data_IF_572712961054
#
_entry.id   IF_572712961054
#
_cell.length_a   1.000
_cell.length_b   1.000
_cell.length_c   1.000
_cell.angle_alpha   90.00
_cell.angle_beta   90.00
_cell.angle_gamma   90.00
#
_symmetry.space_group_name_H-M   'P 1'
#
loop_
_entity.id
_entity.type
_entity.pdbx_description
1 polymer ?
#
# COMPACT_ATOMS: atom_id res chain seq x y z
N UNK A 1 9.42 -1.57 -24.33
CA UNK A 1 8.40 -2.18 -24.27
C UNK A 1 7.70 -2.11 -22.46
N UNK A 2 6.35 -2.17 -22.40
CA UNK A 2 5.78 -2.09 -20.79
C UNK A 2 5.98 -3.56 -19.98
N UNK A 3 6.23 -3.22 -18.93
CA UNK A 3 6.44 -4.40 -18.27
C UNK A 3 5.37 -4.44 -17.18
N UNK A 4 4.80 -5.32 -17.21
CA UNK A 4 3.50 -5.41 -16.47
C UNK A 4 4.13 -6.36 -15.23
N UNK A 5 3.70 -5.46 -13.95
CA UNK A 5 3.73 -6.88 -13.09
C UNK A 5 2.14 -6.47 -12.37
N UNK A 6 1.93 -8.29 -12.14
CA UNK A 6 0.73 -9.03 -11.32
C UNK A 6 0.82 -9.27 -10.39
N UNK A 7 -0.31 -8.77 -9.26
CA UNK A 7 -0.36 -8.94 -8.00
C UNK A 7 -1.76 -9.44 -7.68
N UNK A 8 -1.83 -10.74 -7.00
CA UNK A 8 -2.87 -11.62 -6.57
C UNK A 8 -3.33 -11.13 -5.09
N UNK A 9 -4.46 -9.96 -5.53
CA UNK A 9 -4.61 -9.63 -4.03
C UNK A 9 -5.61 -10.09 -3.36
N UNK A 10 -5.55 -11.56 -3.74
CA UNK A 10 -6.89 -12.63 -2.45
C UNK A 10 -6.06 -13.23 -1.79
N UNK A 11 -4.65 -12.83 -1.57
CA UNK A 11 -3.63 -13.43 -1.46
C UNK A 11 -3.20 -12.14 0.23
N UNK A 12 -4.44 -10.95 0.08
CA UNK A 12 -3.85 -9.48 0.70
C UNK A 12 -4.73 -9.78 1.80
N UNK A 13 -4.70 -9.83 2.77
CA UNK A 13 -5.73 -9.91 4.71
C UNK A 13 -5.26 -8.92 5.00
N UNK A 14 -4.10 -8.51 5.16
CA UNK A 14 -3.65 -7.58 5.99
C UNK A 14 -2.43 -6.57 4.95
N UNK A 15 -2.19 -5.80 5.82
CA UNK A 15 -1.12 -4.45 4.90
C UNK A 15 0.72 -5.59 4.84
N UNK A 16 1.02 -6.03 5.78
CA UNK A 16 2.08 -7.03 6.04
C UNK A 16 2.09 -8.18 4.43
N UNK A 17 0.77 -8.57 4.33
CA UNK A 17 0.59 -9.30 3.39
C UNK A 17 0.53 -8.89 2.07
N UNK A 18 0.27 -7.40 1.55
CA UNK A 18 0.44 -6.79 0.17
C UNK A 18 1.59 -6.23 0.38
N UNK A 19 2.57 -5.64 1.38
CA UNK A 19 4.40 -6.11 1.06
C UNK A 19 4.83 -7.30 0.78
N UNK A 20 4.25 -8.44 0.92
CA UNK A 20 4.64 -9.53 0.55
C UNK A 20 4.94 -9.87 -0.54
N UNK A 21 3.30 -10.02 -1.36
CA UNK A 21 2.96 -9.73 -2.99
C UNK A 21 3.31 -8.87 -3.40
N UNK A 22 3.77 -7.43 -3.11
CA UNK A 22 4.72 -6.93 -3.65
C UNK A 22 6.19 -6.82 -3.88
N UNK A 23 6.71 -7.22 -3.01
CA UNK A 23 7.87 -7.78 -3.03
C UNK A 23 8.29 -9.50 -4.12
N UNK A 24 7.33 -10.00 -3.79
CA UNK A 24 7.71 -11.05 -4.69
C UNK A 24 7.57 -10.91 -6.03
N UNK A 25 6.69 -9.83 -6.63
CA UNK A 25 6.27 -9.49 -8.11
C UNK A 25 6.89 -8.37 -8.66
N UNK A 26 7.26 -7.27 -8.11
CA UNK A 26 8.76 -6.72 -8.48
C UNK A 26 10.03 -6.84 -8.06
N UNK A 27 10.33 -7.97 -8.01
CA UNK A 27 11.70 -8.26 -7.68
C UNK A 27 12.37 -7.62 -6.46
N UNK A 28 11.65 -6.49 -5.92
CA UNK A 28 12.16 -5.55 -4.70
C UNK A 28 12.63 -6.62 -3.31
N UNK A 29 12.60 -7.67 -3.43
CA UNK A 29 12.46 -8.65 -2.63
C UNK A 29 13.84 -8.86 -1.88
N UNK A 30 14.87 -7.81 -2.26
CA UNK A 30 16.27 -8.23 -1.56
C UNK A 30 16.02 -7.31 -0.23
N UNK A 31 15.63 -6.15 -0.25
CA UNK A 31 15.60 -5.05 0.81
C UNK A 31 14.11 -3.98 0.41
N UNK A 32 13.05 -4.29 0.53
CA UNK A 32 11.77 -3.76 0.26
C UNK A 32 11.32 -2.99 2.18
N UNK A 33 11.67 -1.83 2.01
CA UNK A 33 11.25 -1.12 3.48
C UNK A 33 10.02 -1.53 4.11
N UNK A 34 9.15 -1.89 3.56
CA UNK A 34 7.44 -2.57 4.29
C UNK A 34 7.08 -1.21 4.48
N UNK A 35 6.83 -0.45 4.27
CA UNK A 35 6.04 0.88 4.59
C UNK A 35 5.74 1.84 3.44
N UNK A 36 5.47 2.96 4.12
CA UNK A 36 4.06 3.72 2.72
C UNK A 36 5.37 4.46 1.72
N UNK A 37 6.24 4.79 2.73
CA UNK A 37 7.38 5.53 2.00
C UNK A 37 8.24 4.77 1.30
N UNK A 38 8.70 3.51 1.56
CA UNK A 38 9.42 2.51 0.64
C UNK A 38 8.66 2.12 -0.66
N UNK A 39 7.64 1.68 -0.47
CA UNK A 39 6.77 1.32 -1.59
C UNK A 39 6.47 2.61 -2.71
N UNK A 40 6.32 3.83 -2.27
CA UNK A 40 6.14 5.26 -2.98
C UNK A 40 7.60 5.01 -3.74
N UNK A 41 8.57 4.85 -3.03
CA UNK A 41 10.13 4.89 -3.77
C UNK A 41 10.29 3.45 -5.07
N UNK A 42 9.56 2.80 -4.36
CA UNK A 42 9.68 1.01 -5.05
C UNK A 42 8.52 1.83 -6.24
N UNK A 43 7.80 2.61 -6.79
CA UNK A 43 7.53 2.68 -7.90
C UNK A 43 7.60 3.71 -8.56
N UNK A 44 8.44 4.63 -8.19
CA UNK A 44 9.50 5.79 -9.22
C UNK A 44 11.02 4.96 -9.42
N UNK A 45 11.34 4.15 -8.75
CA UNK A 45 12.01 3.03 -9.78
C UNK A 45 12.94 2.81 -8.85
N UNK A 46 13.77 1.99 -9.37
CA UNK A 46 15.63 1.60 -8.73
C UNK A 46 15.51 0.43 -7.65
N UNK A 47 14.27 -0.03 -7.55
CA UNK A 47 14.07 -0.95 -6.59
C UNK A 47 13.11 -2.52 -7.27
N UNK A 48 14.24 -2.40 -8.59
CA UNK A 48 12.95 -3.84 -9.20
C UNK A 48 12.09 -3.25 -10.16
N UNK A 49 12.21 -1.98 -9.95
CA UNK A 49 10.70 -1.69 -11.26
C UNK A 49 11.48 -0.49 -12.07
N UNK A 50 11.14 -0.30 -13.18
CA UNK A 50 11.91 0.38 -14.37
C UNK A 50 12.12 1.62 -13.95
N UNK A 51 13.33 2.22 -14.07
CA UNK A 51 13.46 3.84 -13.70
C UNK A 51 12.73 5.01 -14.67
N UNK A 52 12.49 4.59 -15.87
CA UNK A 52 11.61 5.17 -16.56
C UNK A 52 10.30 5.19 -16.70
N UNK A 53 9.70 4.67 -15.61
CA UNK A 53 8.79 4.38 -15.03
C UNK A 53 7.58 3.62 -16.41
N UNK A 54 7.99 2.95 -17.21
CA UNK A 54 7.62 2.14 -18.33
C UNK A 54 7.24 0.57 -18.10
N UNK A 55 5.93 1.07 -16.91
CA UNK A 55 5.42 -0.18 -16.29
C UNK A 55 4.22 -0.02 -16.04
N UNK A 56 3.36 -1.33 -15.31
CA UNK A 56 2.09 -1.36 -14.87
C UNK A 56 1.74 -2.27 -14.20
N UNK A 57 0.66 -2.25 -13.32
CA UNK A 57 0.03 -3.02 -11.85
C UNK A 57 -0.57 -3.50 -12.67
N UNK A 58 -0.99 -4.60 -12.46
CA UNK A 58 -2.63 -5.32 -12.76
C UNK A 58 -2.43 -6.21 -10.84
N UNK A 59 -3.54 -5.73 -10.47
CA UNK A 59 -4.31 -5.88 -9.72
C UNK A 59 -5.31 -6.85 -9.32
N UNK A 60 -4.93 -8.09 -9.35
CA UNK A 60 -6.14 -9.26 -9.54
C UNK A 60 -7.03 -9.42 -7.95
N UNK A 61 -8.35 -9.93 -8.51
CA UNK A 61 -8.98 -9.94 -7.19
C UNK A 61 -9.21 -8.63 -5.73
N UNK A 62 -8.96 -7.25 -6.41
CA UNK A 62 -9.00 -6.07 -6.15
C UNK A 62 -9.88 -5.85 -5.03
N UNK A 63 -11.27 -6.31 -5.30
CA UNK A 63 -12.09 -6.61 -4.14
C UNK A 63 -11.92 -7.27 -2.82
N UNK A 64 -11.39 -8.29 -2.94
CA UNK A 64 -10.88 -9.15 -1.67
C UNK A 64 -9.74 -7.93 -0.74
N UNK A 65 -8.43 -8.13 -1.44
CA UNK A 65 -8.06 -6.47 -0.93
C UNK A 65 -8.61 -5.61 -0.25
N UNK A 66 -9.63 -4.82 -0.92
CA UNK A 66 -10.21 -3.53 -0.79
C UNK A 66 -11.09 -4.19 0.36
N UNK A 67 -11.45 -5.50 0.53
CA UNK A 67 -12.44 -6.04 1.62
C UNK A 67 -11.48 -6.28 3.10
N UNK A 68 -10.38 -6.59 2.77
CA UNK A 68 -9.50 -6.98 4.08
C UNK A 68 -8.57 -5.74 4.34
N UNK A 69 -8.49 -4.97 3.84
CA UNK A 69 -7.62 -3.62 4.13
C UNK A 69 -9.04 -2.58 4.52
N UNK A 70 -9.55 -2.68 4.34
CA UNK A 70 -10.75 -1.62 4.92
C UNK A 70 -10.63 -0.79 6.80
N UNK A 71 -11.71 -0.35 7.25
CA UNK A 71 -11.39 0.15 8.56
C UNK A 71 -10.70 0.13 9.67
N UNK A 72 -10.98 -1.80 9.80
CA UNK A 72 -10.92 -2.84 10.52
C UNK A 72 -8.96 -2.74 10.25
N UNK A 73 -8.58 -3.03 9.45
CA UNK A 73 -7.03 -2.82 9.31
C UNK A 73 -6.45 -2.16 9.15
N UNK A 74 -7.25 -0.86 8.85
CA UNK A 74 -6.53 0.74 8.97
C UNK A 74 -6.42 1.12 10.80
N UNK A 75 -7.60 0.86 11.25
CA UNK A 75 -7.25 1.02 12.77
C UNK A 75 -5.72 0.00 13.30
N UNK A 76 -5.82 -1.27 12.61
CA UNK A 76 -4.63 -1.82 13.45
C UNK A 76 -3.81 -1.41 12.61
N UNK A 77 -3.27 -1.04 11.67
CA UNK A 77 -1.99 0.07 11.44
C UNK A 77 -1.76 1.31 12.34
N UNK A 78 -2.68 1.87 12.32
CA UNK A 78 -2.66 3.13 13.17
C UNK A 78 -2.44 3.02 14.19
N UNK A 79 -3.00 1.85 15.08
CA UNK A 79 -2.57 1.52 16.28
C UNK A 79 -1.11 1.26 16.76
N UNK A 80 -0.60 1.09 15.66
CA UNK A 80 0.68 0.09 15.68
C UNK A 80 1.64 1.07 15.38
N UNK A 81 1.18 2.44 14.39
CA UNK A 81 2.32 3.62 14.42
C UNK A 81 1.84 4.63 15.26
N UNK A 82 0.68 4.74 15.85
CA UNK A 82 0.45 5.76 17.40
C UNK A 82 1.48 5.24 18.48
N UNK A 83 1.53 3.93 18.60
CA UNK A 83 2.18 3.33 19.83
C UNK A 83 4.18 4.12 19.24
N UNK A 84 4.20 4.12 17.95
CA UNK A 84 5.71 4.52 17.73
C UNK A 84 6.10 5.49 17.22
N UNK A 85 5.34 6.46 17.06
CA UNK A 85 5.26 7.94 16.39
C UNK A 85 6.13 8.90 17.56
N UNK A 86 6.49 9.71 16.99
CA UNK A 86 6.93 11.30 17.85
C UNK A 86 5.77 11.60 18.41
N UNK A 87 6.07 11.77 19.00
CA UNK A 87 5.35 13.18 20.44
C UNK A 87 4.10 14.03 19.77
N UNK A 88 5.07 14.78 18.80
CA UNK A 88 4.43 15.81 17.72
C UNK A 88 2.91 15.08 17.28
N UNK A 89 3.39 14.18 16.60
CA UNK A 89 2.23 13.30 15.95
C UNK A 89 1.24 12.67 16.65
N UNK A 90 1.23 12.70 17.74
CA UNK A 90 -0.02 11.52 18.36
C UNK A 90 -1.22 11.94 18.75
N UNK A 91 -1.39 13.55 18.59
CA UNK A 91 -2.68 13.58 18.41
C UNK A 91 -3.19 13.65 16.94
N UNK A 92 -2.52 13.88 16.02
CA UNK A 92 -2.93 13.67 14.60
C UNK A 92 -3.54 12.54 14.36
N UNK A 93 -2.45 11.17 14.65
CA UNK A 93 -2.50 9.92 14.70
C UNK A 93 -3.82 9.56 15.20
N UNK A 94 -4.17 9.74 16.67
CA UNK A 94 -4.98 9.67 17.98
C UNK A 94 -6.31 9.73 16.75
N UNK A 95 -6.56 11.17 16.46
CA UNK A 95 -7.83 11.20 15.43
C UNK A 95 -8.04 10.59 14.23
N UNK A 96 -6.98 10.46 13.61
CA UNK A 96 -6.85 9.49 12.38
C UNK A 96 -7.85 8.21 12.77
N UNK A 97 -6.77 7.25 13.97
CA UNK A 97 -7.32 5.81 14.52
C UNK A 97 -8.74 6.39 15.21
N UNK A 98 -9.43 7.18 15.68
CA UNK A 98 -10.58 7.38 16.47
C UNK A 98 -11.34 7.32 14.78
N UNK A 99 -11.41 8.07 13.76
CA UNK A 99 -12.12 8.04 12.52
C UNK A 99 -11.89 6.47 11.80
N UNK A 100 -10.83 5.92 11.37
CA UNK A 100 -11.33 4.40 11.50
C UNK A 100 -11.77 3.27 12.37
N UNK A 101 -12.20 3.88 13.19
CA UNK A 101 -12.81 2.83 14.01
C UNK A 101 -13.51 2.86 14.70
N UNK A 102 -14.57 4.23 14.02
CA UNK A 102 -15.80 4.90 13.44
C UNK A 102 -16.34 4.25 12.55
N UNK A 103 -15.29 3.84 11.16
CA UNK A 103 -15.55 3.33 10.08
C UNK A 103 -15.64 4.79 8.98
N UNK A 104 -15.02 5.47 9.51
CA UNK A 104 -14.77 7.02 8.52
C UNK A 104 -13.70 7.51 8.10
N UNK A 105 -13.24 7.88 7.13
CA UNK A 105 -11.93 8.14 6.52
C UNK A 105 -11.77 7.32 5.55
N UNK A 106 -10.36 7.60 5.01
CA UNK A 106 -9.45 6.76 3.86
C UNK A 106 -9.18 5.50 4.24
N UNK A 107 -9.19 4.07 3.89
CA UNK A 107 -8.56 3.21 4.59
C UNK A 107 -7.17 2.89 3.74
N UNK A 108 -6.98 1.73 4.56
CA UNK A 108 -5.46 1.42 4.32
C UNK A 108 -5.51 1.00 2.55
N UNK A 109 -6.37 0.53 1.77
CA UNK A 109 -6.44 0.31 0.58
C UNK A 109 -6.75 1.46 -0.14
N UNK A 110 -7.68 2.65 0.06
CA UNK A 110 -7.18 3.74 -0.33
C UNK A 110 -5.75 4.52 -0.45
N UNK A 111 -4.97 4.31 0.30
CA UNK A 111 -3.57 4.78 0.95
C UNK A 111 -3.22 4.52 -0.02
N UNK A 112 -3.07 3.17 -0.49
CA UNK A 112 -2.11 2.15 -1.56
C UNK A 112 -2.52 2.74 -3.02
N UNK A 113 -3.85 2.69 -2.85
CA UNK A 113 -4.28 3.31 -4.25
C UNK A 113 -3.62 4.90 -5.09
N UNK A 114 -3.83 5.79 -3.80
CA UNK A 114 -3.92 7.04 -4.28
C UNK A 114 -2.33 7.03 -4.55
N UNK A 115 -1.22 6.42 -3.71
CA UNK A 115 0.25 6.23 -3.41
C UNK A 115 0.83 5.68 -5.36
N UNK A 116 -0.48 4.92 -5.71
CA UNK A 116 0.35 4.07 -7.09
C UNK A 116 -0.02 5.48 -8.06
N UNK A 117 -1.57 5.87 -7.67
CA UNK A 117 -1.79 6.60 -8.72
C UNK A 117 -0.90 7.85 -8.93
N UNK A 118 -1.19 8.68 -7.61
CA UNK A 118 0.53 9.43 -7.73
C UNK A 118 1.86 9.61 -8.41
N UNK A 119 2.30 8.40 -8.08
CA UNK A 119 3.53 7.98 -8.90
C UNK A 119 3.48 6.89 -9.69
N UNK A 120 2.63 6.73 -10.32
CA UNK A 120 2.36 6.17 -11.62
C UNK A 120 1.15 6.40 -12.14
N UNK A 121 0.60 7.59 -12.89
CA UNK A 121 -0.66 8.02 -12.98
C UNK A 121 -0.99 7.18 -14.47
N UNK A 122 -2.07 6.67 -14.04
CA UNK A 122 -2.51 5.84 -15.61
C UNK A 122 -2.01 4.41 -15.42
N UNK A 123 -1.14 3.78 -14.38
CA UNK A 123 -0.44 2.06 -14.67
C UNK A 123 -1.20 1.51 -13.86
N UNK A 124 -2.07 1.91 -13.20
CA UNK A 124 -3.01 0.62 -12.31
C UNK A 124 -4.43 0.15 -12.97
N UNK A 125 -4.38 -0.98 -12.78
CA UNK A 125 -5.17 -1.76 -13.56
C UNK A 125 -5.94 -2.61 -12.09
N UNK A 126 -7.30 -2.25 -11.90
CA UNK A 126 -8.20 -3.57 -10.55
C UNK A 126 -8.96 -4.32 -11.72
N UNK A 127 -8.67 -5.67 -11.11
CA UNK A 127 -9.13 -6.65 -12.11
C UNK A 127 -10.15 -7.56 -10.67
#
# INVERSE_FOLDING_TARGET
MTVRYVWDGSRVRTLEDFWRVVGESTGCGGYFGRNLDAFADCLRGGFGTPDDGDFEIEWRDHEVSRRHLGHHETARQLEMWLARCHPTHKDRMAARLAEARAGRGPTAFDWLVEIIEEELPGGLRLR
#
